data_IF_835291085113
#
_entry.id   IF_835291085113
#
_cell.length_a   1.000
_cell.length_b   1.000
_cell.length_c   1.000
_cell.angle_alpha   90.00
_cell.angle_beta   90.00
_cell.angle_gamma   90.00
#
_symmetry.space_group_name_H-M   'P 1'
#
loop_
_entity.id
_entity.type
_entity.pdbx_description
1 polymer ?
#
# COMPACT_ATOMS: atom_id res chain seq x y z
N UNK A 1 25.11 -15.88 -17.12
CA UNK A 1 24.97 -17.11 -16.27
C UNK A 1 23.72 -16.61 -15.20
N UNK A 2 22.83 -18.24 -14.96
CA UNK A 2 22.09 -17.87 -14.02
C UNK A 2 22.20 -18.02 -12.51
N UNK A 3 21.87 -17.31 -11.62
CA UNK A 3 21.83 -17.41 -9.73
C UNK A 3 20.17 -17.52 -10.08
N UNK A 4 20.30 -18.44 -9.21
CA UNK A 4 18.82 -18.61 -7.92
C UNK A 4 19.15 -17.79 -6.50
N UNK A 5 18.44 -16.75 -6.60
CA UNK A 5 18.44 -15.76 -4.99
C UNK A 5 17.59 -15.98 -3.94
N UNK A 6 17.36 -16.70 -2.85
CA UNK A 6 16.22 -16.92 -2.01
C UNK A 6 16.14 -16.41 -0.83
N UNK A 7 17.38 -15.49 -0.90
CA UNK A 7 17.91 -14.34 0.59
C UNK A 7 17.71 -13.12 0.00
N UNK A 8 18.09 -12.18 0.66
CA UNK A 8 17.96 -10.91 0.31
C UNK A 8 18.30 -9.81 -0.43
N UNK A 9 18.91 -11.23 -1.74
CA UNK A 9 19.17 -11.03 -3.39
C UNK A 9 18.07 -11.09 -3.94
N UNK A 10 16.75 -11.75 -3.04
CA UNK A 10 15.67 -11.54 -4.30
C UNK A 10 15.01 -10.07 -4.24
N UNK A 11 15.28 -9.10 -3.30
CA UNK A 11 15.13 -8.17 -3.34
C UNK A 11 15.89 -7.18 -4.43
N UNK A 12 15.09 -7.15 -5.82
CA UNK A 12 16.05 -6.68 -6.83
C UNK A 12 17.22 -5.14 -7.05
N UNK A 13 16.17 -4.42 -6.19
CA UNK A 13 17.43 -3.43 -5.94
C UNK A 13 18.90 -3.65 -5.10
N UNK A 14 18.89 -4.30 -4.31
CA UNK A 14 19.66 -5.08 -3.69
C UNK A 14 20.85 -5.79 -4.70
N UNK A 15 20.02 -6.53 -5.11
CA UNK A 15 21.07 -7.57 -6.20
C UNK A 15 21.25 -6.46 -7.56
N UNK A 16 20.90 -5.23 -8.30
CA UNK A 16 21.46 -4.38 -8.66
C UNK A 16 22.49 -3.49 -8.16
N UNK A 17 22.95 -3.15 -6.84
CA UNK A 17 23.59 -2.57 -6.15
C UNK A 17 25.21 -3.76 -6.54
N UNK A 18 24.67 -4.71 -6.33
CA UNK A 18 25.81 -5.58 -6.22
C UNK A 18 26.06 -6.01 -7.56
N UNK A 19 25.50 -6.14 -8.80
CA UNK A 19 25.31 -6.58 -9.74
C UNK A 19 24.68 -6.19 -11.26
N UNK A 20 25.12 -5.13 -11.70
CA UNK A 20 24.44 -4.13 -12.32
C UNK A 20 23.63 -4.87 -14.05
N UNK A 21 23.97 -5.87 -14.37
CA UNK A 21 23.79 -6.72 -15.70
C UNK A 21 22.85 -7.90 -15.36
N UNK A 22 22.20 -7.39 -13.90
CA UNK A 22 21.65 -9.07 -13.50
C UNK A 22 20.07 -8.48 -14.15
N UNK A 23 19.56 -9.62 -14.85
CA UNK A 23 18.11 -9.47 -15.32
C UNK A 23 17.38 -10.46 -15.05
N UNK A 24 15.74 -10.11 -14.35
CA UNK A 24 14.75 -11.17 -14.22
C UNK A 24 14.71 -12.19 -15.32
N UNK A 25 14.90 -13.32 -15.19
CA UNK A 25 14.26 -14.69 -15.39
C UNK A 25 12.92 -15.31 -15.35
N UNK A 26 13.11 -15.83 -13.86
CA UNK A 26 11.61 -16.52 -13.61
C UNK A 26 11.68 -16.64 -12.20
N UNK A 27 10.57 -16.96 -11.47
CA UNK A 27 10.32 -17.79 -10.22
C UNK A 27 9.85 -18.99 -10.07
N UNK A 28 10.67 -19.80 -9.28
CA UNK A 28 10.60 -20.85 -8.71
C UNK A 28 10.33 -21.52 -7.81
N UNK A 29 10.84 -23.00 -7.29
CA UNK A 29 11.03 -23.27 -5.91
C UNK A 29 12.05 -24.42 -6.05
N UNK A 30 13.03 -24.45 -5.09
CA UNK A 30 13.82 -26.01 -4.96
C UNK A 30 13.28 -26.76 -4.07
N UNK A 31 13.16 -28.03 -4.94
CA UNK A 31 12.59 -29.33 -4.01
C UNK A 31 13.59 -29.53 -2.62
N UNK A 32 12.86 -30.42 -2.05
CA UNK A 32 13.82 -30.96 -0.55
C UNK A 32 14.37 -29.85 -0.03
N UNK A 33 14.98 -28.75 0.14
CA UNK A 33 15.17 -27.59 0.88
C UNK A 33 13.96 -26.65 1.24
N UNK A 34 14.72 -26.06 2.63
CA UNK A 34 13.85 -25.12 3.65
C UNK A 34 14.34 -24.14 3.34
N UNK A 35 13.93 -22.88 3.26
CA UNK A 35 14.60 -21.75 4.04
C UNK A 35 14.77 -21.91 5.32
N UNK A 36 16.54 -21.47 5.94
CA UNK A 36 16.78 -21.55 7.01
C UNK A 36 17.52 -20.58 7.46
N UNK A 37 17.32 -19.57 8.65
CA UNK A 37 18.06 -18.38 9.03
C UNK A 37 19.45 -19.08 10.37
N UNK A 38 20.19 -19.54 9.46
CA UNK A 38 21.31 -20.02 10.72
C UNK A 38 22.64 -20.05 10.03
N UNK A 39 23.44 -19.15 8.99
CA UNK A 39 24.27 -19.00 7.81
C UNK A 39 24.76 -17.88 9.23
N UNK A 40 25.91 -17.81 9.95
CA UNK A 40 27.15 -16.86 10.59
C UNK A 40 27.45 -15.97 9.76
N UNK A 41 27.26 -14.46 10.09
CA UNK A 41 27.62 -13.40 9.75
C UNK A 41 28.32 -12.99 10.24
N UNK A 42 29.15 -11.84 9.43
CA UNK A 42 30.65 -11.09 10.20
C UNK A 42 29.94 -10.05 11.44
N UNK A 43 28.89 -9.80 11.10
CA UNK A 43 27.83 -8.72 11.45
C UNK A 43 27.38 -9.38 12.91
N UNK A 44 27.13 -10.53 13.25
CA UNK A 44 27.24 -10.82 14.74
C UNK A 44 25.66 -11.40 14.58
N UNK A 45 24.90 -11.51 13.35
CA UNK A 45 23.77 -11.89 13.30
C UNK A 45 23.93 -13.46 12.34
N UNK A 46 22.16 -13.99 11.90
CA UNK A 46 22.33 -15.12 11.21
C UNK A 46 21.42 -14.73 9.77
N UNK A 47 22.14 -15.35 8.63
CA UNK A 47 21.17 -15.23 7.05
C UNK A 47 20.88 -16.15 6.83
N UNK A 48 19.85 -16.12 5.79
CA UNK A 48 19.26 -16.81 4.77
C UNK A 48 20.37 -18.11 4.31
N UNK A 49 19.76 -19.85 4.33
CA UNK A 49 20.44 -20.82 3.59
C UNK A 49 19.21 -21.19 2.82
N UNK A 50 19.65 -22.11 1.75
CA UNK A 50 18.31 -22.71 1.13
C UNK A 50 19.20 -24.19 2.15
N UNK A 51 18.39 -24.10 2.64
CA UNK A 51 19.33 -25.98 3.55
C UNK A 51 18.30 -27.13 2.47
N UNK A 52 19.36 -28.21 2.44
CA UNK A 52 18.27 -29.11 1.71
C UNK A 52 18.11 -30.06 3.48
N UNK A 53 17.19 -31.06 3.53
CA UNK A 53 16.30 -31.62 3.97
C UNK A 53 16.00 -32.87 4.12
N UNK A 54 16.33 -33.25 2.73
CA UNK A 54 16.20 -34.03 1.82
C UNK A 54 14.38 -34.90 2.07
N UNK A 55 13.45 -33.82 2.21
CA UNK A 55 12.56 -34.12 2.33
C UNK A 55 11.44 -33.56 1.36
N UNK A 56 10.82 -34.61 0.72
CA UNK A 56 10.18 -34.05 -0.33
C UNK A 56 9.08 -32.84 -0.44
N UNK A 57 8.51 -32.66 0.68
CA UNK A 57 7.63 -32.04 0.81
C UNK A 57 8.27 -30.41 1.39
N UNK A 58 9.47 -30.49 1.37
CA UNK A 58 10.10 -29.26 1.58
C UNK A 58 10.37 -28.51 0.30
N UNK A 59 9.99 -27.03 0.19
CA UNK A 59 10.52 -26.20 -0.88
C UNK A 59 11.43 -24.78 -0.29
N UNK A 60 12.36 -24.57 -0.92
CA UNK A 60 12.08 -23.15 -0.62
C UNK A 60 12.22 -22.33 -2.27
N UNK A 61 11.64 -21.39 -2.07
CA UNK A 61 11.52 -20.50 -3.37
C UNK A 61 12.03 -19.80 -3.33
N UNK A 62 12.08 -18.90 -4.42
CA UNK A 62 13.38 -17.73 -4.94
C UNK A 62 13.20 -17.53 -6.12
N UNK A 63 13.64 -16.61 -6.65
CA UNK A 63 14.06 -15.63 -8.16
C UNK A 63 14.92 -15.95 -8.77
N UNK A 64 15.06 -16.37 -10.25
CA UNK A 64 15.99 -16.45 -10.96
C UNK A 64 16.68 -15.39 -11.99
N UNK A 65 17.98 -14.81 -11.75
CA UNK A 65 18.51 -13.66 -12.27
C UNK A 65 19.70 -14.44 -13.64
N UNK A 66 19.35 -14.03 -14.69
CA UNK A 66 20.85 -13.83 -15.94
C UNK A 66 21.17 -12.99 -15.06
N UNK A 67 22.62 -13.13 -15.00
CA UNK A 67 23.69 -11.83 -14.93
C UNK A 67 24.84 -12.62 -15.66
N UNK A 68 26.14 -11.24 -16.13
CA UNK A 68 26.91 -11.64 -17.04
C UNK A 68 27.82 -12.30 -16.54
N UNK A 69 28.49 -13.08 -17.01
CA UNK A 69 29.74 -14.00 -16.15
C UNK A 69 31.01 -13.38 -15.91
N UNK A 70 30.64 -11.90 -16.38
CA UNK A 70 32.22 -10.92 -15.98
C UNK A 70 31.61 -10.18 -14.55
N UNK A 71 30.44 -10.12 -14.24
CA UNK A 71 30.67 -9.21 -12.97
C UNK A 71 30.18 -11.03 -11.59
N UNK A 72 30.35 -11.45 -12.25
CA UNK A 72 30.51 -13.20 -11.31
C UNK A 72 30.96 -12.63 -9.89
N UNK A 73 31.80 -12.36 -10.49
CA UNK A 73 33.57 -11.90 -9.17
C UNK A 73 33.07 -11.30 -7.80
N UNK A 74 31.99 -10.03 -8.36
CA UNK A 74 31.59 -9.35 -7.92
C UNK A 74 30.73 -9.21 -6.84
N UNK A 75 29.64 -10.66 -6.74
CA UNK A 75 28.58 -11.58 -6.39
C UNK A 75 29.37 -12.30 -5.35
N UNK A 76 30.68 -13.03 -5.71
CA UNK A 76 31.26 -13.82 -5.19
C UNK A 76 31.93 -13.32 -4.11
N UNK A 77 32.24 -12.08 -4.30
CA UNK A 77 32.93 -11.18 -3.04
C UNK A 77 31.93 -10.48 -2.13
N UNK A 78 30.78 -10.33 -2.66
CA UNK A 78 29.43 -9.63 -1.37
C UNK A 78 28.80 -11.48 -0.75
N UNK A 79 28.89 -12.48 -1.34
CA UNK A 79 28.18 -13.77 -0.82
C UNK A 79 29.44 -14.19 0.02
N UNK A 80 30.56 -13.69 0.28
CA UNK A 80 31.83 -14.62 0.41
C UNK A 80 31.78 -16.14 0.33
N UNK A 81 32.26 -16.32 -1.02
CA UNK A 81 32.22 -17.79 -1.37
C UNK A 81 33.74 -18.02 -0.91
N UNK A 82 33.44 -19.37 0.04
CA UNK A 82 34.54 -20.02 0.34
C UNK A 82 34.77 -19.78 1.96
N UNK A 83 34.26 -18.63 1.99
CA UNK A 83 34.43 -17.78 3.58
C UNK A 83 32.53 -17.56 4.10
N UNK A 84 31.99 -18.88 3.96
CA UNK A 84 30.01 -18.60 4.34
C UNK A 84 29.71 -19.22 3.71
N UNK A 85 29.24 -19.08 2.37
CA UNK A 85 28.55 -20.05 1.28
C UNK A 85 29.28 -20.56 0.35
N UNK A 86 28.74 -21.87 -0.26
CA UNK A 86 29.44 -22.54 -1.36
C UNK A 86 28.50 -22.35 -2.54
N UNK A 87 29.04 -22.43 -3.73
CA UNK A 87 28.71 -22.43 -5.14
C UNK A 87 27.58 -24.12 -5.46
N UNK A 88 26.94 -24.43 -5.67
CA UNK A 88 25.99 -25.24 -5.67
C UNK A 88 24.87 -24.95 -7.42
N UNK A 89 24.96 -25.48 -8.32
CA UNK A 89 24.11 -25.65 -9.27
C UNK A 89 22.83 -26.56 -8.62
N UNK A 90 21.67 -25.90 -8.55
CA UNK A 90 20.09 -26.25 -8.56
C UNK A 90 19.35 -26.53 -9.39
N UNK A 91 18.43 -27.06 -9.74
CA UNK A 91 17.15 -27.33 -10.10
C UNK A 91 16.06 -26.55 -9.79
N UNK A 92 15.60 -25.38 -10.46
CA UNK A 92 14.67 -24.28 -9.78
C UNK A 92 13.64 -25.04 -10.81
N UNK A 93 12.41 -25.21 -9.79
CA UNK A 93 11.04 -25.36 -11.11
C UNK A 93 10.29 -24.50 -10.40
N UNK A 94 10.26 -23.65 -12.30
CA UNK A 94 9.08 -22.66 -12.44
C UNK A 94 7.95 -23.31 -12.85
N UNK A 95 6.86 -22.45 -12.95
CA UNK A 95 5.53 -22.95 -13.70
C UNK A 95 5.46 -23.77 -14.65
N UNK A 96 5.66 -23.96 -15.67
CA UNK A 96 5.77 -24.48 -16.70
C UNK A 96 7.27 -24.79 -17.35
N UNK A 97 8.49 -25.20 -16.38
CA UNK A 97 9.56 -25.42 -17.07
C UNK A 97 10.78 -26.27 -15.17
N UNK A 98 11.64 -26.55 -15.69
CA UNK A 98 12.35 -26.47 -14.93
C UNK A 98 14.00 -25.91 -15.41
N UNK A 99 14.89 -25.26 -14.61
CA UNK A 99 15.70 -24.26 -14.94
C UNK A 99 17.05 -24.51 -14.19
N UNK A 100 18.15 -25.04 -14.47
CA UNK A 100 19.48 -24.88 -13.55
C UNK A 100 20.03 -23.38 -13.73
N UNK A 101 20.25 -23.35 -12.55
CA UNK A 101 20.93 -21.63 -12.20
C UNK A 101 22.08 -21.98 -10.40
N UNK A 102 22.39 -21.46 -10.65
CA UNK A 102 23.92 -21.37 -9.65
C UNK A 102 23.12 -20.80 -8.05
N UNK A 103 23.01 -21.56 -6.96
CA UNK A 103 22.80 -20.56 -5.72
C UNK A 103 24.58 -20.87 -4.76
N UNK A 104 24.01 -19.89 -3.78
CA UNK A 104 25.23 -19.80 -3.04
C UNK A 104 23.88 -20.63 -1.76
N UNK A 105 25.08 -22.10 -1.54
CA UNK A 105 23.89 -22.42 -0.25
C UNK A 105 25.32 -22.29 0.92
N UNK A 106 24.91 -22.07 1.98
CA UNK A 106 25.63 -21.96 3.49
C UNK A 106 26.75 -23.09 3.52
N UNK A 107 27.64 -23.34 3.52
CA UNK A 107 28.74 -23.72 4.40
C UNK A 107 28.96 -24.09 5.38
N UNK A 108 28.99 -25.78 5.62
CA UNK A 108 28.55 -26.23 6.46
C UNK A 108 29.36 -25.62 7.81
N UNK A 109 30.63 -25.18 8.24
CA UNK A 109 31.30 -24.83 9.01
C UNK A 109 30.65 -23.07 9.75
N UNK A 110 29.67 -22.74 9.06
CA UNK A 110 29.24 -21.59 9.25
C UNK A 110 27.89 -21.34 9.44
N UNK A 111 27.04 -22.65 9.82
CA UNK A 111 26.03 -23.35 10.44
C UNK A 111 25.90 -22.98 12.10
N UNK A 112 24.89 -21.71 12.38
CA UNK A 112 24.60 -21.68 13.97
C UNK A 112 23.37 -21.74 14.30
N UNK A 113 23.12 -22.01 14.98
CA UNK A 113 21.87 -22.69 15.72
C UNK A 113 21.30 -21.38 16.59
N UNK A 114 22.27 -20.70 17.51
CA UNK A 114 21.88 -19.84 18.91
C UNK A 114 22.13 -17.95 18.02
N UNK A 115 21.47 -18.08 16.54
CA UNK A 115 21.84 -17.01 16.16
C UNK A 115 20.86 -16.06 15.35
N UNK A 116 19.70 -15.10 15.74
CA UNK A 116 19.11 -14.88 14.68
C UNK A 116 19.37 -13.82 14.03
N UNK A 117 18.41 -13.88 12.38
CA UNK A 117 18.71 -12.62 12.01
C UNK A 117 18.37 -11.17 11.91
N UNK A 118 18.83 -10.07 11.11
CA UNK A 118 18.20 -8.53 11.99
C UNK A 118 17.03 -8.50 11.15
N UNK A 119 16.08 -7.58 11.78
CA UNK A 119 14.99 -7.38 11.13
C UNK A 119 14.79 -6.71 10.06
N UNK A 120 15.62 -6.07 9.58
CA UNK A 120 16.21 -5.12 8.86
C UNK A 120 16.36 -6.61 7.22
N UNK A 121 17.25 -7.59 7.91
CA UNK A 121 17.43 -8.41 6.61
C UNK A 121 16.43 -9.47 6.51
N UNK A 122 15.45 -9.74 7.36
CA UNK A 122 14.62 -10.51 7.19
C UNK A 122 13.06 -9.98 5.85
N UNK A 123 13.39 -8.07 6.74
CA UNK A 123 12.26 -7.77 5.71
C UNK A 123 12.64 -7.26 3.90
N UNK A 124 14.18 -7.57 3.64
CA UNK A 124 15.01 -7.45 2.57
C UNK A 124 14.24 -8.83 2.19
N UNK A 125 14.51 -10.02 2.50
CA UNK A 125 13.89 -11.38 2.06
C UNK A 125 12.39 -11.39 1.90
N UNK A 126 11.25 -10.64 2.20
CA UNK A 126 10.07 -10.63 2.52
C UNK A 126 9.78 -9.48 1.33
N UNK A 127 10.33 -8.28 0.92
CA UNK A 127 10.63 -7.67 0.12
C UNK A 127 10.76 -8.11 -1.11
N UNK A 128 11.65 -8.71 -1.35
CA UNK A 128 11.86 -9.72 -2.37
C UNK A 128 11.20 -10.86 -3.44
N UNK A 129 10.47 -11.56 -1.93
CA UNK A 129 9.45 -11.97 -1.87
C UNK A 129 7.78 -11.82 -2.73
N UNK A 130 7.51 -10.27 -2.28
CA UNK A 130 6.64 -9.75 -2.20
C UNK A 130 6.11 -8.90 -3.92
N UNK A 131 8.00 -8.40 -3.85
CA UNK A 131 8.39 -8.14 -5.46
C UNK A 131 8.16 -9.11 -6.32
N UNK A 132 8.40 -10.11 -6.54
CA UNK A 132 7.69 -10.97 -7.11
C UNK A 132 6.82 -11.92 -7.63
N UNK A 133 5.79 -11.32 -6.39
CA UNK A 133 4.92 -12.46 -5.83
C UNK A 133 5.03 -13.98 -5.93
N UNK A 134 6.03 -14.16 -4.82
CA UNK A 134 6.32 -15.88 -4.26
C UNK A 134 5.01 -15.77 -3.67
N UNK A 135 5.03 -17.59 -3.57
CA UNK A 135 3.51 -17.71 -2.89
C UNK A 135 3.01 -16.97 -1.61
N UNK A 136 1.65 -17.18 -1.06
CA UNK A 136 1.15 -15.87 -0.10
C UNK A 136 1.66 -16.60 0.95
N UNK A 137 1.47 -18.08 1.04
CA UNK A 137 2.00 -18.98 2.16
C UNK A 137 2.93 -19.15 2.78
N UNK A 138 3.93 -18.80 1.54
CA UNK A 138 5.57 -18.76 1.66
C UNK A 138 5.74 -17.43 2.04
N UNK A 139 5.03 -16.55 1.70
CA UNK A 139 5.63 -14.84 2.38
C UNK A 139 5.13 -14.73 3.93
N UNK A 140 4.22 -15.71 4.22
CA UNK A 140 3.52 -15.53 5.41
C UNK A 140 4.69 -16.36 6.72
N UNK A 141 5.10 -17.41 6.46
CA UNK A 141 6.07 -18.36 6.58
C UNK A 141 7.08 -17.42 7.31
N UNK A 142 7.62 -16.44 6.19
CA UNK A 142 8.88 -15.86 6.27
C UNK A 142 8.53 -14.55 7.54
N UNK A 143 7.21 -14.15 7.49
CA UNK A 143 6.62 -13.34 8.26
C UNK A 143 7.13 -14.12 9.95
N UNK A 144 6.92 -15.36 9.70
CA UNK A 144 6.73 -15.88 11.43
C UNK A 144 7.95 -15.92 11.80
N UNK A 145 9.24 -15.73 10.70
CA UNK A 145 10.85 -16.21 11.54
C UNK A 145 11.03 -15.17 12.62
N UNK A 146 11.75 -15.62 13.32
CA UNK A 146 11.87 -14.63 15.31
C UNK A 146 13.14 -13.71 14.37
N UNK A 147 13.45 -12.55 14.81
CA UNK A 147 14.33 -11.83 14.52
C UNK A 147 15.03 -10.88 15.41
N UNK A 148 16.37 -10.21 15.91
CA UNK A 148 16.58 -9.45 16.41
C UNK A 148 16.77 -7.66 16.53
N UNK A 149 16.12 -6.89 16.62
CA UNK A 149 16.78 -5.55 16.60
C UNK A 149 18.48 -5.31 16.24
N UNK A 150 18.53 -4.65 15.43
CA UNK A 150 20.60 -4.58 14.90
C UNK A 150 20.69 -3.05 15.93
N UNK A 151 21.59 -3.35 17.05
CA UNK A 151 22.29 -2.05 18.12
C UNK A 151 22.52 -1.22 17.28
N UNK A 152 23.24 -2.09 15.93
CA UNK A 152 24.44 -0.57 14.78
C UNK A 152 23.68 -0.14 14.21
N UNK A 153 22.46 0.97 14.49
CA UNK A 153 22.16 2.10 13.76
C UNK A 153 22.35 2.44 12.33
N UNK A 154 23.14 2.86 12.46
CA UNK A 154 23.90 3.13 10.85
C UNK A 154 23.80 2.03 9.88
N UNK A 155 23.97 0.64 10.25
CA UNK A 155 23.91 -0.56 9.59
C UNK A 155 22.78 -0.75 9.44
N UNK A 156 21.46 -0.72 10.32
CA UNK A 156 20.22 -0.47 10.23
C UNK A 156 19.78 0.08 9.36
N UNK A 157 19.73 1.22 9.03
CA UNK A 157 19.26 2.60 9.04
C UNK A 157 19.96 2.49 7.09
N UNK A 158 21.11 2.16 6.87
CA UNK A 158 21.60 2.10 5.61
C UNK A 158 20.77 1.06 4.73
N UNK A 159 21.06 -0.39 5.48
CA UNK A 159 20.29 -1.67 5.20
C UNK A 159 18.70 -1.32 4.83
N UNK A 160 18.00 -0.57 5.37
CA UNK A 160 16.68 -0.02 5.78
C UNK A 160 16.37 0.79 4.38
N UNK A 161 17.42 1.75 4.56
CA UNK A 161 17.25 2.66 3.36
C UNK A 161 17.41 2.18 1.62
N UNK A 162 17.98 0.86 2.00
CA UNK A 162 18.15 0.27 0.61
C UNK A 162 16.57 -0.32 0.10
N UNK A 163 15.58 -0.46 1.26
CA UNK A 163 13.89 -1.31 1.25
C UNK A 163 13.58 0.17 0.50
N UNK A 164 14.36 1.61 1.19
CA UNK A 164 13.56 2.64 1.31
C UNK A 164 13.63 3.16 -0.46
N UNK A 165 14.85 2.72 -0.91
CA UNK A 165 15.80 3.86 -1.91
C UNK A 165 15.41 3.63 -3.36
N UNK A 166 14.05 4.20 -3.87
CA UNK A 166 13.58 4.83 -4.87
C UNK A 166 12.18 5.61 -4.85
N UNK A 167 11.27 5.27 -3.55
CA UNK A 167 10.21 5.80 -3.78
C UNK A 167 10.90 6.99 -2.77
N UNK A 168 11.59 7.56 -2.10
CA UNK A 168 11.58 8.76 -1.51
C UNK A 168 11.91 9.94 -2.42
N UNK A 169 11.35 10.27 -3.84
CA UNK A 169 11.41 11.11 -4.43
C UNK A 169 10.26 10.76 -5.49
N UNK A 170 9.19 9.52 -4.80
CA UNK A 170 8.02 9.35 -5.77
C UNK A 170 7.03 10.89 -4.95
N UNK A 171 6.38 11.21 -6.70
CA UNK A 171 5.51 12.55 -6.44
C UNK A 171 3.85 12.07 -5.84
N UNK A 172 4.21 11.87 -4.69
CA UNK A 172 2.46 11.67 -3.75
C UNK A 172 1.31 12.83 -4.63
N UNK A 173 0.95 13.32 -5.56
CA UNK A 173 0.30 14.07 -6.14
C UNK A 173 0.85 15.50 -5.33
N UNK A 174 1.70 16.18 -5.26
CA UNK A 174 1.97 17.47 -4.52
C UNK A 174 3.23 17.76 -4.03
N UNK A 175 3.62 16.42 -3.08
CA UNK A 175 4.76 16.21 -2.27
C UNK A 175 5.88 15.37 -2.54
N UNK A 176 6.73 15.12 -2.06
CA UNK A 176 7.19 13.23 -2.31
C UNK A 176 7.14 12.65 -0.32
N UNK A 177 7.45 11.17 -1.16
CA UNK A 177 6.96 10.79 0.29
C UNK A 177 8.02 10.86 1.52
N UNK A 178 9.45 10.74 0.97
CA UNK A 178 10.54 11.31 1.88
C UNK A 178 9.86 12.84 2.83
N UNK A 179 9.62 14.15 2.17
CA UNK A 179 8.54 15.02 2.43
C UNK A 179 7.85 14.55 3.49
N UNK A 180 6.82 13.61 3.09
CA UNK A 180 5.96 13.27 4.00
C UNK A 180 6.12 12.73 5.24
N UNK A 181 7.40 11.64 5.19
CA UNK A 181 8.25 10.48 5.98
C UNK A 181 9.04 11.47 7.28
N UNK A 182 9.52 12.89 7.00
CA UNK A 182 9.88 13.70 8.04
C UNK A 182 8.82 14.65 8.15
N UNK A 183 7.28 15.16 7.35
CA UNK A 183 6.76 15.88 8.22
C UNK A 183 5.77 14.92 9.46
N UNK A 184 5.77 13.81 9.00
CA UNK A 184 5.27 12.95 10.11
C UNK A 184 5.67 12.91 11.24
N UNK A 185 6.93 12.60 11.83
CA UNK A 185 7.56 12.44 12.64
C UNK A 185 7.10 13.97 13.33
N UNK A 186 7.24 15.34 13.18
CA UNK A 186 7.04 16.62 13.79
C UNK A 186 5.29 16.71 13.97
N UNK A 187 4.58 15.94 12.81
CA UNK A 187 2.86 15.84 13.27
C UNK A 187 2.60 14.80 14.68
N UNK A 188 3.58 13.43 15.01
CA UNK A 188 3.46 13.09 15.56
C UNK A 188 2.97 13.41 17.75
N UNK A 189 4.88 14.67 17.37
CA UNK A 189 5.25 15.02 18.50
C UNK A 189 4.30 16.30 19.11
N UNK A 190 3.22 16.40 17.86
CA UNK A 190 2.17 17.76 18.37
C UNK A 190 0.83 17.25 17.82
N UNK A 191 0.21 16.24 17.80
CA UNK A 191 -0.98 15.85 17.88
C UNK A 191 -2.19 16.77 18.62
N UNK A 192 -1.81 16.88 19.45
CA UNK A 192 -2.87 17.83 20.32
C UNK A 192 -2.59 19.34 19.79
N UNK A 193 -1.38 20.25 19.18
CA UNK A 193 -1.10 21.71 19.18
C UNK A 193 -1.09 21.61 17.62
N UNK A 194 -2.38 21.88 17.16
CA UNK A 194 -2.07 22.63 16.18
C UNK A 194 -1.39 23.63 15.32
N UNK A 195 -0.56 23.42 14.28
CA UNK A 195 0.89 23.95 13.64
C UNK A 195 0.79 24.27 12.35
N UNK A 196 1.87 24.96 12.10
CA UNK A 196 2.56 25.07 10.29
C UNK A 196 2.53 23.43 10.25
N UNK A 197 3.37 22.79 10.41
CA UNK A 197 3.29 21.31 9.93
C UNK A 197 2.45 20.50 9.53
N UNK A 198 0.98 20.79 11.05
CA UNK A 198 -0.22 20.69 10.20
C UNK A 198 -0.92 21.08 9.28
N UNK A 199 -0.88 22.14 8.80
CA UNK A 199 -1.33 23.48 7.79
C UNK A 199 -0.52 22.87 6.83
N UNK A 200 0.73 22.47 6.55
CA UNK A 200 1.76 22.03 5.79
C UNK A 200 1.11 20.68 4.92
N UNK A 201 0.59 19.79 5.75
CA UNK A 201 0.17 18.38 5.50
C UNK A 201 -0.87 18.68 5.08
N UNK A 202 -2.21 19.31 5.26
CA UNK A 202 -3.23 19.88 4.97
C UNK A 202 -3.00 20.25 3.50
N UNK A 203 -2.53 21.57 3.19
CA UNK A 203 -1.78 21.76 1.83
C UNK A 203 -1.61 20.89 0.69
N UNK A 204 -0.81 20.10 1.09
CA UNK A 204 -0.09 18.71 0.49
C UNK A 204 -1.52 17.75 -0.09
N UNK A 205 -2.33 17.50 1.07
CA UNK A 205 -4.06 16.61 1.00
C UNK A 205 -4.50 16.89 -0.10
N UNK A 206 -4.60 18.48 -0.18
CA UNK A 206 -5.50 19.06 -0.92
C UNK A 206 -4.45 19.52 -2.34
N UNK A 207 -3.94 19.72 -2.33
CA UNK A 207 -2.84 19.52 -3.95
C UNK A 207 -2.84 18.35 -4.44
N UNK A 208 -2.73 16.85 -4.20
CA UNK A 208 -3.01 16.29 -3.77
C UNK A 208 -4.32 15.64 -5.06
N UNK A 209 -5.42 16.06 -3.94
CA UNK A 209 -7.26 15.47 -4.50
C UNK A 209 -7.24 16.95 -5.84
N UNK A 210 -6.67 17.95 -5.65
CA UNK A 210 -6.63 19.01 -7.03
C UNK A 210 -6.50 18.63 -8.33
N UNK A 211 -4.84 18.36 -7.86
CA UNK A 211 -4.04 17.65 -9.35
C UNK A 211 -4.15 16.44 -9.85
N UNK A 212 -4.96 15.43 -9.06
CA UNK A 212 -4.80 14.14 -9.30
C UNK A 212 -6.87 14.01 -9.94
N UNK A 213 -7.49 14.82 -9.78
CA UNK A 213 -8.67 14.75 -9.74
C UNK A 213 -9.78 15.93 -9.97
N UNK A 214 -8.85 16.85 -9.15
CA UNK A 214 -10.56 18.21 -9.03
C UNK A 214 -10.50 19.07 -10.12
N UNK A 215 -8.93 19.11 -10.33
CA UNK A 215 -8.89 20.32 -11.60
C UNK A 215 -8.76 19.91 -13.03
N UNK A 216 -8.56 18.04 -13.00
CA UNK A 216 -8.71 17.62 -14.34
C UNK A 216 -10.41 17.50 -14.34
N UNK A 217 -11.20 17.50 -13.57
CA UNK A 217 -12.43 17.34 -13.49
C UNK A 217 -13.00 18.76 -14.09
N UNK A 218 -12.97 19.84 -13.35
CA UNK A 218 -12.73 21.00 -13.98
C UNK A 218 -12.37 21.72 -15.28
N UNK A 219 -11.45 21.01 -15.72
CA UNK A 219 -11.27 21.64 -17.10
C UNK A 219 -11.91 20.85 -18.18
N UNK A 220 -12.65 19.87 -17.95
CA UNK A 220 -13.95 18.93 -18.96
C UNK A 220 -14.99 19.82 -19.69
N UNK A 221 -14.75 20.31 -20.68
CA UNK A 221 -16.04 21.48 -20.87
C UNK A 221 -17.00 21.08 -20.36
N UNK A 222 -18.20 22.15 -20.52
CA UNK A 222 -19.33 21.92 -19.56
C UNK A 222 -20.17 20.96 -20.55
N UNK A 223 -20.09 21.16 -21.97
CA UNK A 223 -21.03 20.49 -23.26
C UNK A 223 -20.33 19.34 -24.00
N UNK A 224 -19.16 19.20 -23.39
CA UNK A 224 -18.48 17.75 -24.04
C UNK A 224 -19.49 16.75 -23.58
N UNK A 225 -20.09 16.13 -25.08
CA UNK A 225 -21.08 15.25 -24.11
C UNK A 225 -20.46 13.47 -24.43
N UNK A 226 -20.45 13.23 -22.50
CA UNK A 226 -20.70 11.72 -22.91
C UNK A 226 -19.43 11.62 -21.53
N UNK A 227 -19.20 12.98 -20.94
CA UNK A 227 -18.18 13.25 -19.56
C UNK A 227 -19.12 12.93 -18.58
N UNK A 228 -20.38 12.81 -19.11
CA UNK A 228 -21.68 12.30 -17.28
C UNK A 228 -20.75 11.72 -16.69
N UNK A 229 -20.59 9.98 -17.31
CA UNK A 229 -20.72 9.02 -16.50
C UNK A 229 -19.08 9.37 -16.02
N UNK A 230 -17.81 9.43 -16.69
CA UNK A 230 -16.56 9.73 -16.61
C UNK A 230 -16.81 10.92 -14.91
N UNK A 231 -17.33 11.91 -15.04
CA UNK A 231 -17.41 12.89 -13.98
C UNK A 231 -18.19 12.32 -12.76
N UNK A 232 -19.11 11.23 -13.00
CA UNK A 232 -20.13 10.69 -11.91
C UNK A 232 -19.14 9.37 -11.02
N UNK A 233 -18.26 8.75 -11.72
CA UNK A 233 -17.27 7.41 -11.24
C UNK A 233 -16.24 8.26 -10.71
N UNK A 234 -15.81 9.62 -10.92
CA UNK A 234 -14.69 10.11 -10.32
C UNK A 234 -15.28 10.72 -8.65
N UNK A 235 -16.70 11.43 -9.11
CA UNK A 235 -17.17 11.72 -7.92
C UNK A 235 -17.21 10.66 -7.10
N UNK A 236 -18.15 9.37 -7.20
CA UNK A 236 -18.02 8.52 -7.01
C UNK A 236 -16.49 7.74 -5.89
N UNK A 237 -15.57 7.78 -6.21
CA UNK A 237 -14.38 7.31 -5.73
C UNK A 237 -13.66 8.64 -4.96
N UNK A 238 -14.22 9.66 -5.29
CA UNK A 238 -13.80 10.89 -3.91
C UNK A 238 -14.68 10.53 -2.93
N UNK A 239 -16.02 10.29 -2.75
CA UNK A 239 -17.11 10.30 -2.19
C UNK A 239 -15.82 8.93 -0.74
N UNK A 240 -15.81 7.88 -1.24
CA UNK A 240 -15.31 6.99 -0.67
C UNK A 240 -14.18 7.33 -0.07
N UNK A 241 -12.96 7.93 -0.85
CA UNK A 241 -11.78 8.40 -0.32
C UNK A 241 -11.80 9.40 0.67
N UNK A 242 -13.41 10.03 0.43
CA UNK A 242 -13.53 11.16 1.88
C UNK A 242 -14.06 10.35 3.35
N UNK A 243 -14.90 9.41 3.14
CA UNK A 243 -15.65 8.83 4.08
C UNK A 243 -14.32 7.79 4.47
N UNK A 244 -13.02 7.28 3.61
CA UNK A 244 -12.37 6.58 4.83
C UNK A 244 -11.44 7.41 5.69
N UNK A 245 -10.71 9.12 4.47
CA UNK A 245 -9.93 9.53 5.52
C UNK A 245 -10.64 10.12 6.79
N UNK A 246 -12.28 10.85 6.73
CA UNK A 246 -12.68 10.75 8.24
C UNK A 246 -12.58 10.59 9.11
N UNK A 247 -13.03 8.79 8.73
CA UNK A 247 -12.31 7.76 9.43
C UNK A 247 -11.39 6.84 9.74
N UNK A 248 -10.34 7.55 9.25
CA UNK A 248 -9.03 6.96 9.05
C UNK A 248 -9.32 5.14 8.70
N UNK A 249 -9.65 4.99 7.82
CA UNK A 249 -10.08 3.37 7.47
C UNK A 249 -8.86 3.14 6.12
N UNK A 250 -8.70 2.42 6.37
CA UNK A 250 -7.47 1.98 4.82
C UNK A 250 -8.50 0.06 4.35
N UNK A 251 -8.26 0.07 3.13
CA UNK A 251 -8.77 -0.77 2.50
C UNK A 251 -7.52 -2.09 2.61
N UNK A 252 -8.42 -3.01 3.06
CA UNK A 252 -7.76 -4.48 3.03
C UNK A 252 -7.91 -5.70 2.08
N UNK A 253 -7.98 -5.93 1.00
CA UNK A 253 -9.09 -7.00 0.69
C UNK A 253 -8.75 -8.80 1.67
N UNK A 254 -7.57 -8.45 1.80
CA UNK A 254 -7.62 -9.93 2.66
C UNK A 254 -8.28 -9.82 4.14
N UNK A 255 -8.44 -9.01 4.76
CA UNK A 255 -8.96 -8.64 5.95
C UNK A 255 -10.16 -9.94 6.31
N UNK A 256 -9.95 -10.55 7.15
CA UNK A 256 -10.47 -11.77 7.64
C UNK A 256 -10.18 -11.57 9.39
N UNK A 257 -11.12 -12.06 10.37
CA UNK A 257 -11.37 -12.28 11.68
C UNK A 257 -11.00 -11.37 12.40
N UNK A 258 -10.29 -11.37 13.90
CA UNK A 258 -9.94 -10.16 14.41
C UNK A 258 -8.53 -9.02 14.21
N UNK A 259 -8.44 -8.96 12.72
CA UNK A 259 -7.78 -7.89 11.86
C UNK A 259 -8.11 -5.78 12.43
N UNK A 260 -6.96 -5.46 12.69
CA UNK A 260 -7.32 -4.14 12.84
C UNK A 260 -8.70 -3.30 12.73
N UNK A 261 -9.08 -2.79 13.96
CA UNK A 261 -10.53 -1.93 13.43
C UNK A 261 -10.40 -0.82 12.43
N UNK A 262 -8.88 -0.31 11.91
CA UNK A 262 -8.58 0.70 11.38
C UNK A 262 -8.82 0.09 9.61
N UNK A 263 -8.72 -1.29 9.64
CA UNK A 263 -9.02 -1.58 8.34
C UNK A 263 -10.23 -1.85 7.90
N UNK A 264 -10.79 -2.43 6.23
CA UNK A 264 -12.34 -2.49 5.97
C UNK A 264 -11.68 -3.82 4.39
N UNK A 265 -12.76 -4.28 4.19
CA UNK A 265 -12.81 -5.42 3.16
C UNK A 265 -13.75 -4.95 2.15
N UNK A 266 -14.56 -3.94 2.72
CA UNK A 266 -16.13 -3.60 2.22
C UNK A 266 -16.03 -2.58 2.74
N UNK A 267 -16.48 -1.29 1.64
CA UNK A 267 -16.49 -0.07 1.89
C UNK A 267 -18.23 0.41 2.59
N UNK A 268 -19.41 -0.69 1.69
CA UNK A 268 -20.33 -0.07 1.67
C UNK A 268 -21.08 0.38 3.30
N UNK A 269 -20.69 0.31 4.64
CA UNK A 269 -21.44 1.15 5.44
C UNK A 269 -20.53 2.11 5.86
N UNK A 270 -19.74 2.48 5.90
CA UNK A 270 -18.74 3.90 5.82
C UNK A 270 -18.88 4.44 4.95
N UNK A 271 -19.12 4.32 3.63
CA UNK A 271 -19.33 4.84 2.37
C UNK A 271 -21.64 5.36 2.63
N UNK A 272 -22.32 4.45 3.30
CA UNK A 272 -23.43 5.00 2.99
C UNK A 272 -23.74 5.85 4.77
N UNK A 273 -23.14 5.51 5.38
CA UNK A 273 -22.85 6.25 7.12
C UNK A 273 -22.30 7.36 6.44
N UNK A 274 -20.96 8.07 5.95
CA UNK A 274 -20.39 9.49 5.09
C UNK A 274 -22.18 10.20 4.05
N UNK A 275 -23.04 9.48 3.64
CA UNK A 275 -23.95 10.10 2.99
C UNK A 275 -25.08 10.28 3.88
N UNK A 276 -25.21 9.84 4.57
CA UNK A 276 -26.30 10.04 6.25
C UNK A 276 -25.58 10.76 6.70
N UNK A 277 -24.69 11.64 7.05
CA UNK A 277 -24.01 12.02 8.16
C UNK A 277 -23.07 13.65 7.63
N UNK A 278 -22.35 13.23 6.79
CA UNK A 278 -21.81 14.40 5.98
C UNK A 278 -22.88 15.94 5.95
N UNK A 279 -22.49 16.92 6.49
CA UNK A 279 -23.42 17.97 6.61
C UNK A 279 -23.89 18.50 5.14
N UNK A 280 -22.60 18.06 4.16
CA UNK A 280 -22.81 18.71 2.51
C UNK A 280 -24.09 17.81 1.75
N UNK A 281 -24.69 16.79 2.83
CA UNK A 281 -25.81 15.99 2.14
C UNK A 281 -27.15 16.28 2.90
N UNK A 282 -27.60 17.11 4.09
CA UNK A 282 -28.16 17.40 4.73
C UNK A 282 -29.56 17.71 3.69
N UNK A 283 -30.84 17.44 3.83
CA UNK A 283 -32.17 17.71 2.60
C UNK A 283 -31.66 16.50 1.62
N UNK A 284 -30.77 15.84 1.51
CA UNK A 284 -30.73 15.04 0.36
C UNK A 284 -31.11 13.10 1.29
N UNK A 285 -30.16 13.17 1.52
CA UNK A 285 -29.72 11.59 2.37
C UNK A 285 -29.92 11.60 3.60
N UNK A 286 -30.20 12.39 4.23
CA UNK A 286 -31.10 12.73 5.70
C UNK A 286 -30.99 13.93 5.94
N UNK A 287 -32.11 14.01 7.33
CA UNK A 287 -32.79 15.85 7.76
C UNK A 287 -31.81 15.49 8.85
N UNK A 288 -31.96 16.39 9.59
CA UNK A 288 -31.86 16.74 10.86
C UNK A 288 -33.12 17.10 12.12
N UNK A 289 -34.52 17.50 11.37
CA UNK A 289 -35.49 17.76 11.85
C UNK A 289 -36.57 16.64 12.12
N UNK A 290 -35.73 15.39 11.83
CA UNK A 290 -36.95 13.89 11.71
C UNK A 290 -37.89 13.94 10.51
N UNK A 291 -37.54 14.41 9.71
CA UNK A 291 -38.30 14.18 8.19
C UNK A 291 -38.15 12.67 7.28
N UNK A 292 -38.59 12.32 6.81
CA UNK A 292 -37.81 11.09 6.05
C UNK A 292 -37.02 11.90 4.54
N UNK A 293 -35.87 11.17 4.19
CA UNK A 293 -34.87 11.99 3.30
C UNK A 293 -35.39 11.73 2.07
N UNK A 294 -35.24 13.06 1.06
CA UNK A 294 -35.38 12.53 -0.01
C UNK A 294 -35.51 11.28 -0.91
N UNK A 295 -34.22 11.24 -0.81
CA UNK A 295 -33.16 9.66 -1.32
C UNK A 295 -32.71 9.09 -0.30
N UNK A 296 -32.71 7.59 -0.78
CA UNK A 296 -32.58 6.25 -0.23
C UNK A 296 -30.56 6.45 -0.45
N UNK A 297 -29.83 6.51 0.76
CA UNK A 297 -28.56 6.20 0.81
C UNK A 297 -27.83 4.73 0.12
N UNK A 298 -28.47 3.84 0.58
CA UNK A 298 -28.63 2.51 -0.42
C UNK A 298 -28.85 2.17 -1.18
N UNK A 299 -30.00 2.80 -1.73
CA UNK A 299 -30.55 3.33 -3.59
C UNK A 299 -29.28 3.86 -4.30
N UNK A 300 -28.20 4.37 -3.68
CA UNK A 300 -27.74 5.24 -4.64
C UNK A 300 -26.39 4.72 -4.80
N UNK A 301 -26.12 3.86 -2.98
CA UNK A 301 -24.71 3.02 -3.17
C UNK A 301 -24.75 2.27 -4.01
N UNK A 302 -26.02 1.18 -4.56
CA UNK A 302 -26.09 -0.23 -5.15
C UNK A 302 -26.50 0.45 -6.59
N UNK A 303 -27.16 1.72 -6.90
CA UNK A 303 -27.74 1.82 -8.38
C UNK A 303 -26.97 2.63 -9.04
N UNK A 304 -26.05 3.70 -7.93
CA UNK A 304 -24.90 4.77 -8.84
C UNK A 304 -23.34 4.07 -8.56
N UNK A 305 -23.27 4.15 -7.16
CA UNK A 305 -22.00 3.99 -6.67
C UNK A 305 -21.16 2.18 -7.82
N UNK A 306 -22.05 1.81 -7.32
CA UNK A 306 -21.63 0.85 -7.52
C UNK A 306 -21.88 -0.22 -8.82
N UNK A 307 -22.58 0.24 -9.69
CA UNK A 307 -23.58 0.24 -10.49
C UNK A 307 -22.27 0.58 -12.11
N UNK A 308 -22.02 1.95 -11.58
CA UNK A 308 -20.98 2.65 -12.13
C UNK A 308 -19.16 1.89 -11.96
N UNK A 309 -19.09 1.60 -11.05
CA UNK A 309 -17.57 1.13 -10.73
C UNK A 309 -17.28 -0.12 -11.16
N UNK A 310 -18.34 -0.71 -11.64
CA UNK A 310 -18.92 -2.58 -11.41
C UNK A 310 -19.02 -2.58 -12.60
N UNK A 311 -19.79 -2.05 -13.30
CA UNK A 311 -20.79 -2.61 -14.50
C UNK A 311 -21.04 -1.40 -15.37
N UNK A 312 -19.90 0.01 -14.93
CA UNK A 312 -19.99 1.22 -16.16
C UNK A 312 -21.34 1.70 -16.59
N UNK A 313 -22.51 1.22 -15.41
CA UNK A 313 -24.02 1.74 -15.52
C UNK A 313 -24.23 2.84 -14.64
N UNK A 314 -25.69 3.05 -14.71
CA UNK A 314 -26.55 3.28 -13.25
C UNK A 314 -27.84 2.56 -13.42
N UNK A 315 -28.45 2.47 -12.86
CA UNK A 315 -29.35 1.15 -12.68
C UNK A 315 -30.67 1.53 -12.00
N UNK A 316 -31.65 1.19 -11.89
CA UNK A 316 -33.33 1.68 -10.78
C UNK A 316 -33.35 3.04 -11.69
N UNK A 317 -33.66 3.32 -12.60
CA UNK A 317 -34.04 4.68 -13.18
C UNK A 317 -33.14 5.71 -12.64
N UNK A 318 -31.78 5.40 -11.99
CA UNK A 318 -30.66 6.74 -12.26
C UNK A 318 -30.17 7.31 -13.08
N UNK A 319 -30.12 8.38 -13.59
CA UNK A 319 -29.60 9.28 -14.59
C UNK A 319 -28.39 10.30 -14.04
N UNK A 320 -27.54 10.78 -14.87
CA UNK A 320 -26.60 11.87 -14.67
C UNK A 320 -26.79 13.39 -15.53
N UNK A 321 -27.05 14.04 -15.22
CA UNK A 321 -27.22 15.08 -15.93
C UNK A 321 -26.86 16.44 -15.33
N UNK A 322 -26.50 17.99 -15.34
CA UNK A 322 -26.14 19.11 -15.89
C UNK A 322 -26.75 19.36 -14.55
N UNK A 323 -26.68 20.33 -13.83
CA UNK A 323 -27.90 20.82 -12.96
C UNK A 323 -28.54 21.62 -13.71
N UNK A 324 -27.97 22.98 -14.77
CA UNK A 324 -29.14 23.73 -15.31
C UNK A 324 -29.58 24.93 -14.46
N UNK A 325 -28.81 25.02 -13.80
CA UNK A 325 -29.13 26.17 -12.63
C UNK A 325 -29.67 26.39 -11.47
N UNK A 326 -30.34 24.65 -11.41
CA UNK A 326 -30.86 23.93 -10.47
C UNK A 326 -29.77 23.82 -9.12
N UNK A 327 -30.02 24.49 -7.90
CA UNK A 327 -29.49 24.48 -6.50
C UNK A 327 -29.87 23.11 -5.75
N UNK A 328 -29.81 21.75 -6.44
CA UNK A 328 -30.43 20.28 -6.12
C UNK A 328 -28.84 19.49 -6.25
N UNK A 329 -28.46 18.69 -5.17
CA UNK A 329 -28.13 17.53 -5.78
C UNK A 329 -28.36 16.19 -6.30
N UNK A 330 -29.53 16.29 -6.19
CA UNK A 330 -30.32 15.06 -6.91
C UNK A 330 -31.96 15.70 -7.20
N UNK A 331 -32.62 15.20 -8.38
CA UNK A 331 -33.66 16.16 -8.79
C UNK A 331 -34.00 14.72 -9.16
N UNK A 332 -36.23 14.33 -8.72
CA UNK A 332 -37.31 13.44 -8.82
C UNK A 332 -37.44 14.19 -10.18
N UNK A 333 -38.14 13.12 -11.38
CA UNK A 333 -39.12 13.71 -12.11
C UNK A 333 -39.62 12.22 -12.62
N UNK A 334 -41.00 12.09 -12.17
CA UNK A 334 -42.11 11.30 -12.21
C UNK A 334 -40.95 9.97 -11.54
N UNK A 335 -41.12 8.77 -12.17
CA UNK A 335 -39.67 7.76 -11.92
C UNK A 335 -38.50 7.84 -11.85
N UNK A 336 -37.93 9.12 -12.67
CA UNK A 336 -36.38 8.80 -12.98
C UNK A 336 -35.85 9.80 -11.84
N UNK A 337 -34.40 9.45 -11.48
CA UNK A 337 -33.83 10.13 -10.37
C UNK A 337 -33.07 10.51 -11.14
N UNK A 338 -32.59 11.26 -10.96
CA UNK A 338 -30.97 12.42 -12.15
C UNK A 338 -30.08 13.13 -10.92
N UNK A 339 -28.68 12.01 -10.93
CA UNK A 339 -27.50 13.21 -10.12
C UNK A 339 -27.27 14.67 -11.03
N UNK A 340 -27.33 15.78 -10.49
CA UNK A 340 -26.59 16.85 -10.51
C UNK A 340 -25.05 16.94 -10.48
N UNK A 341 -24.45 16.57 -11.44
CA UNK A 341 -23.07 15.86 -11.31
C UNK A 341 -22.15 17.28 -10.98
N UNK A 342 -22.56 18.47 -11.91
CA UNK A 342 -21.85 19.79 -11.42
C UNK A 342 -21.85 20.39 -9.83
N UNK A 343 -23.02 20.46 -9.52
CA UNK A 343 -23.18 20.43 -8.16
C UNK A 343 -22.53 19.61 -6.73
N UNK A 344 -22.91 17.84 -7.08
CA UNK A 344 -21.83 17.07 -6.78
C UNK A 344 -20.24 17.53 -6.50
N UNK A 345 -19.76 17.69 -7.51
CA UNK A 345 -18.47 18.42 -7.53
C UNK A 345 -18.22 19.32 -6.79
N UNK A 346 -18.94 20.10 -6.96
CA UNK A 346 -18.90 21.20 -5.90
C UNK A 346 -19.21 20.90 -4.19
N UNK A 347 -20.11 20.67 -3.92
CA UNK A 347 -20.34 19.71 -2.66
C UNK A 347 -19.00 19.25 -2.36
N UNK A 348 -18.22 17.95 -2.79
CA UNK A 348 -17.42 17.61 -2.45
C UNK A 348 -15.82 19.06 -2.49
N UNK A 349 -15.58 19.48 -3.21
CA UNK A 349 -15.00 20.89 -2.77
C UNK A 349 -15.15 21.62 -1.81
N UNK A 350 -16.87 21.65 -1.26
CA UNK A 350 -17.04 22.76 -0.01
C UNK A 350 -16.66 21.77 0.84
N UNK A 351 -17.03 20.26 1.07
CA UNK A 351 -16.75 19.60 2.03
C UNK A 351 -15.31 19.04 2.59
N UNK A 352 -14.20 18.73 1.53
CA UNK A 352 -12.48 18.94 1.56
C UNK A 352 -12.23 20.48 2.27
N UNK A 353 -13.14 21.27 2.29
CA UNK A 353 -12.37 22.90 2.81
C UNK A 353 -12.78 22.50 4.27
N UNK A 354 -14.13 22.09 4.36
CA UNK A 354 -14.74 22.18 5.56
C UNK A 354 -13.85 21.23 6.78
N UNK A 355 -13.97 19.79 6.33
CA UNK A 355 -13.10 19.34 6.82
C UNK A 355 -11.68 19.58 7.34
N UNK A 356 -11.27 19.99 6.57
CA UNK A 356 -9.72 20.83 6.75
C UNK A 356 -9.83 21.79 7.59
N UNK A 357 -10.70 22.86 7.72
CA UNK A 357 -10.99 23.48 8.71
C UNK A 357 -11.57 22.71 10.61
N UNK A 358 -11.68 21.20 10.39
CA UNK A 358 -12.40 20.60 11.25
C UNK A 358 -10.90 20.38 11.88
N UNK A 359 -10.16 19.62 11.13
CA UNK A 359 -8.89 19.25 11.52
C UNK A 359 -7.77 20.27 12.21
N UNK A 360 -8.33 21.75 12.16
CA UNK A 360 -7.69 22.49 13.23
C UNK A 360 -7.90 22.31 14.89
N UNK A 361 -9.36 21.98 15.11
CA UNK A 361 -9.73 21.87 16.57
C UNK A 361 -10.01 20.34 16.85
N UNK A 362 -9.71 19.09 15.85
CA UNK A 362 -10.70 17.99 16.42
C UNK A 362 -9.18 16.80 16.13
N UNK A 363 -9.02 16.76 17.43
CA UNK A 363 -7.72 15.46 17.46
C UNK A 363 -7.85 14.35 16.89
N UNK A 364 -8.86 13.57 16.89
CA UNK A 364 -9.49 12.22 16.52
C UNK A 364 -9.86 12.32 15.19
N UNK A 365 -10.07 13.61 14.27
CA UNK A 365 -10.08 13.97 12.96
C UNK A 365 -8.51 13.60 12.31
N UNK A 366 -7.52 14.42 12.93
CA UNK A 366 -6.13 14.61 12.83
C UNK A 366 -5.41 13.02 13.01
N UNK A 367 -5.74 12.29 13.78
CA UNK A 367 -5.11 10.82 13.86
C UNK A 367 -5.75 9.84 12.89
N UNK A 368 -7.34 10.16 12.67
CA UNK A 368 -7.56 9.31 11.30
C UNK A 368 -6.89 10.22 10.15
N UNK A 369 -6.35 11.44 9.81
CA UNK A 369 -5.87 12.15 8.23
C UNK A 369 -5.20 11.26 8.53
N UNK A 370 -3.50 11.43 9.66
CA UNK A 370 -2.46 11.23 9.53
C UNK A 370 -2.01 9.42 9.14
N UNK A 371 -2.82 8.84 9.98
CA UNK A 371 -3.28 7.56 9.48
C UNK A 371 -3.31 6.73 7.63
N UNK A 372 -4.71 7.64 7.11
CA UNK A 372 -4.76 7.75 5.80
C UNK A 372 -3.72 8.20 5.24
N UNK A 373 -3.31 9.39 5.76
CA UNK A 373 -2.12 9.99 4.78
C UNK A 373 -0.65 9.15 4.56
N UNK A 374 -0.17 8.01 5.59
CA UNK A 374 0.28 7.58 5.75
C UNK A 374 -0.09 6.07 5.07
N UNK A 375 -1.09 5.43 5.19
CA UNK A 375 -1.48 4.14 4.00
C UNK A 375 -1.50 4.58 2.66
N UNK A 376 -1.98 5.68 2.17
CA UNK A 376 -1.39 6.37 0.88
C UNK A 376 -0.06 6.42 0.53
N UNK A 377 0.61 6.43 1.39
CA UNK A 377 2.33 6.80 1.07
C UNK A 377 2.69 5.36 1.31
N UNK A 378 2.24 4.06 1.60
CA UNK A 378 2.23 2.90 1.53
C UNK A 378 3.07 2.65 2.63
N UNK A 379 3.56 3.48 3.78
CA UNK A 379 3.87 3.32 4.78
C UNK A 379 3.34 2.05 5.61
N UNK A 380 3.90 1.48 6.27
CA UNK A 380 3.94 0.38 7.49
C UNK A 380 3.23 0.73 8.56
N UNK A 381 2.06 0.09 9.10
CA UNK A 381 1.82 0.62 10.63
C UNK A 381 2.59 0.62 12.00
N UNK A 382 2.53 1.38 12.66
CA UNK A 382 3.91 1.66 13.48
C UNK A 382 3.34 2.02 14.90
N UNK A 383 2.34 1.28 15.69
CA UNK A 383 1.55 1.62 16.96
C UNK A 383 2.57 1.76 18.25
N UNK A 384 4.15 1.85 17.67
CA UNK A 384 4.93 1.91 19.27
C UNK A 384 5.60 3.47 19.05
N UNK A 385 5.46 3.70 18.02
CA UNK A 385 5.80 4.93 17.94
C UNK A 385 5.29 5.95 17.18
N UNK A 386 3.62 5.49 16.61
CA UNK A 386 2.18 6.72 16.12
C UNK A 386 1.47 6.31 16.79
N UNK A 387 0.76 7.43 17.30
CA UNK A 387 -0.31 7.21 17.79
C UNK A 387 -1.83 6.46 17.25
N UNK A 388 -1.84 7.36 16.20
CA UNK A 388 -2.99 7.06 15.41
C UNK A 388 -2.55 5.25 14.37
N UNK A 389 -1.30 4.73 14.81
CA UNK A 389 -1.59 3.17 14.58
C UNK A 389 -2.31 2.43 15.60
N UNK A 390 -2.68 2.91 16.33
CA UNK A 390 -2.86 2.12 17.89
C UNK A 390 -3.94 1.93 17.31
N UNK A 391 -4.75 0.67 17.37
CA UNK A 391 -5.89 0.20 17.74
C UNK A 391 -6.69 0.39 18.99
N UNK A 392 -7.27 1.13 18.67
CA UNK A 392 -8.39 1.56 19.68
C UNK A 392 -9.48 1.22 20.39
#
# INVERSE_FOLDING_TARGET
MKIFAYGSNMYSKRLYKRVKSAKYIDKGFVNKHKIAFHKKSKDGSSKADCFYTGKTKDKTWGVIFEINPADRAELDKYEGLGEGYDLKTVNVHCENRTLRADAYITNNNYIVSDLLPYDWYVNLVITGAKEYCLPQYYIDDLKKIKTVVDENEERSNMNSTTLVSNNDNLDMGGFKLNDWKILRASLNKKLDNFDEDWEKAIEWFKKRLNKRYLDPLNEIPPNYQGEGFTIASIICILLEHLAAIRNGKIHNYLKQGNQPTYEYKNSSSFYIDFLKTAAIFEGTFYTTDGSLPPFCADDFYKNVRCALLHEACTKNDWKINISQGRDKLIVKENHIKSILRDNFLKKISEYINDYTVKLKNDRVLRLNFARKMDSLCEILPDPQNYEWWQDN
#
